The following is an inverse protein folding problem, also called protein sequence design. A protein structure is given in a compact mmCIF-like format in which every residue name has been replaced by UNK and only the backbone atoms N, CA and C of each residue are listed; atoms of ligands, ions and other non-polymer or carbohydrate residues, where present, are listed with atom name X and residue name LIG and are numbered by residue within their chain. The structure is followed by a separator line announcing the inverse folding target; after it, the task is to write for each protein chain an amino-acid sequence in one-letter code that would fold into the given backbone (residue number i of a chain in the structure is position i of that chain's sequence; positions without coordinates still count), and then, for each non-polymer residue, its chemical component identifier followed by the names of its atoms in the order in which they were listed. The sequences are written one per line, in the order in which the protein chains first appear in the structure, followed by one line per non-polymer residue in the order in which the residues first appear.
data_IF_713021343783
#
_entry.id   IF_713021343783
#
_cell.length_a   1.000
_cell.length_b   1.000
_cell.length_c   1.000
_cell.angle_alpha   90.00
_cell.angle_beta   90.00
_cell.angle_gamma   90.00
#
_symmetry.space_group_name_H-M   'P 1'
#
loop_
_entity.id
_entity.type
_entity.pdbx_description
1 polymer ?
#
# COMPACT_ATOMS: atom_id res chain seq x y z
N UNK A 1 1.62 -10.25 -22.88
CA UNK A 1 0.88 -11.80 -24.14
C UNK A 1 0.88 -12.73 -22.67
N UNK A 2 -0.50 -13.08 -22.24
CA UNK A 2 -0.31 -13.89 -21.29
C UNK A 2 0.20 -15.06 -21.83
N UNK A 3 0.24 -16.82 -21.27
CA UNK A 3 0.05 -17.98 -21.48
C UNK A 3 -0.81 -18.65 -20.50
N UNK A 4 -0.92 -20.28 -21.46
CA UNK A 4 -2.13 -20.92 -20.45
C UNK A 4 -1.42 -21.55 -19.24
N UNK A 5 -1.56 -21.36 -18.10
CA UNK A 5 -0.88 -21.41 -16.72
C UNK A 5 -1.36 -20.32 -15.99
N UNK A 6 -0.85 -19.06 -16.80
CA UNK A 6 -0.62 -17.81 -16.22
C UNK A 6 -1.89 -17.58 -15.08
N UNK A 7 -1.82 -16.85 -14.16
CA UNK A 7 -3.02 -16.16 -13.66
C UNK A 7 -2.73 -14.94 -13.42
N UNK A 8 -4.19 -14.64 -14.04
CA UNK A 8 -4.35 -12.97 -14.65
C UNK A 8 -5.56 -12.36 -13.70
N UNK A 9 -6.12 -11.39 -13.63
CA UNK A 9 -6.89 -10.83 -13.30
C UNK A 9 -7.99 -9.85 -14.09
N UNK A 10 -9.23 -9.71 -14.04
CA UNK A 10 -9.58 -8.94 -14.77
C UNK A 10 -10.22 -7.53 -13.41
N UNK A 11 -9.40 -6.46 -13.17
CA UNK A 11 -9.76 -5.49 -12.27
C UNK A 11 -11.12 -5.17 -12.16
N UNK A 12 -12.24 -4.54 -13.13
CA UNK A 12 -13.37 -4.07 -13.08
C UNK A 12 -14.44 -5.36 -13.12
N UNK A 13 -14.27 -6.75 -13.32
CA UNK A 13 -15.01 -7.76 -13.18
C UNK A 13 -14.95 -8.14 -11.74
N UNK A 14 -13.40 -7.64 -11.19
CA UNK A 14 -13.24 -8.48 -9.84
C UNK A 14 -12.98 -10.18 -10.14
N UNK A 15 -12.23 -10.40 -11.18
CA UNK A 15 -12.29 -12.14 -11.12
C UNK A 15 -10.83 -12.28 -11.61
N UNK A 16 -10.43 -13.69 -10.43
CA UNK A 16 -9.56 -13.99 -11.27
C UNK A 16 -9.18 -15.21 -11.37
N UNK A 17 -7.87 -15.97 -12.24
CA UNK A 17 -8.45 -17.28 -12.78
C UNK A 17 -7.00 -17.56 -13.71
N UNK A 18 -6.91 -18.90 -13.71
CA UNK A 18 -5.96 -19.48 -14.18
C UNK A 18 -6.23 -19.05 -16.06
N UNK A 19 -5.19 -19.04 -16.60
CA UNK A 19 -5.80 -18.96 -17.85
C UNK A 19 -5.21 -20.15 -18.32
N UNK A 20 -6.70 -20.78 -19.03
CA UNK A 20 -7.06 -22.19 -19.64
C UNK A 20 -6.77 -22.45 -21.54
N UNK A 21 -7.03 -20.93 -21.83
CA UNK A 21 -7.14 -21.27 -23.10
C UNK A 21 -7.25 -19.76 -24.01
N UNK A 22 -6.46 -19.41 -24.62
CA UNK A 22 -6.37 -18.02 -25.57
C UNK A 22 -6.81 -18.63 -26.93
N UNK A 23 -7.84 -18.04 -27.30
CA UNK A 23 -8.54 -17.50 -28.81
C UNK A 23 -8.46 -16.33 -28.88
N UNK A 24 -7.78 -15.61 -29.92
CA UNK A 24 -6.76 -14.14 -30.40
C UNK A 24 -6.83 -13.52 -29.43
N UNK A 25 -7.77 -12.55 -29.33
CA UNK A 25 -7.43 -11.73 -28.40
C UNK A 25 -8.70 -12.05 -27.41
N UNK A 26 -9.44 -13.38 -27.07
CA UNK A 26 -10.24 -13.63 -26.05
C UNK A 26 -9.35 -14.90 -25.07
N UNK A 27 -8.98 -14.50 -24.09
CA UNK A 27 -8.85 -15.05 -23.03
C UNK A 27 -9.70 -16.13 -21.97
N UNK A 28 -9.68 -17.08 -21.63
CA UNK A 28 -10.46 -18.13 -20.51
C UNK A 28 -10.00 -18.72 -19.62
N UNK A 29 -10.73 -18.38 -18.42
CA UNK A 29 -9.72 -18.14 -17.47
C UNK A 29 -10.35 -19.07 -16.50
N UNK A 30 -9.76 -20.33 -15.97
CA UNK A 30 -10.37 -20.87 -14.78
C UNK A 30 -10.30 -20.29 -13.14
N UNK A 31 -11.52 -19.81 -12.78
CA UNK A 31 -11.60 -19.74 -11.27
C UNK A 31 -11.39 -20.43 -10.43
N UNK A 32 -11.32 -19.97 -8.35
CA UNK A 32 -11.11 -21.29 -7.48
C UNK A 32 -11.92 -21.87 -7.72
N UNK A 33 -13.70 -21.46 -8.16
CA UNK A 33 -14.64 -22.07 -8.12
C UNK A 33 -15.42 -23.06 -8.82
N UNK A 34 -14.01 -22.96 -9.68
CA UNK A 34 -14.32 -24.46 -11.04
C UNK A 34 -14.98 -23.14 -12.34
N UNK A 35 -15.39 -22.44 -12.00
CA UNK A 35 -16.50 -21.32 -13.36
C UNK A 35 -15.19 -21.12 -14.02
N UNK A 36 -15.63 -21.21 -15.54
CA UNK A 36 -14.88 -20.46 -16.77
C UNK A 36 -15.43 -19.31 -17.30
N UNK A 37 -14.42 -18.21 -17.15
CA UNK A 37 -14.74 -16.99 -17.22
C UNK A 37 -14.12 -16.40 -18.08
N UNK A 38 -14.47 -15.55 -19.78
CA UNK A 38 -13.66 -15.05 -21.28
C UNK A 38 -13.53 -13.57 -20.69
N UNK A 39 -12.34 -13.29 -21.03
CA UNK A 39 -12.38 -11.51 -21.10
C UNK A 39 -11.51 -11.60 -22.32
N UNK A 40 -11.32 -10.15 -22.92
CA UNK A 40 -10.50 -9.72 -24.05
C UNK A 40 -9.13 -9.13 -23.07
N UNK A 41 -7.99 -9.79 -24.20
CA UNK A 41 -6.68 -10.02 -23.32
C UNK A 41 -6.59 -8.35 -22.88
N UNK A 42 -6.77 -7.19 -23.57
CA UNK A 42 -6.78 -5.84 -23.05
C UNK A 42 -7.55 -5.48 -21.52
N UNK A 43 -8.11 -6.35 -20.91
CA UNK A 43 -8.94 -6.33 -19.93
C UNK A 43 -8.42 -7.11 -18.77
N UNK A 44 -7.37 -7.44 -19.13
CA UNK A 44 -6.78 -8.11 -18.28
C UNK A 44 -5.10 -8.20 -17.92
N UNK A 45 -4.55 -8.30 -16.34
CA UNK A 45 -3.63 -8.22 -16.02
C UNK A 45 -2.51 -9.59 -15.07
N UNK A 46 -1.33 -9.44 -15.08
CA UNK A 46 -0.97 -10.43 -14.60
C UNK A 46 -1.28 -10.16 -13.02
N UNK A 47 -2.29 -11.52 -12.26
CA UNK A 47 -2.37 -11.35 -11.18
C UNK A 47 -1.37 -10.81 -10.10
N UNK A 48 0.25 -11.46 -10.36
CA UNK A 48 1.63 -10.99 -9.46
C UNK A 48 1.85 -9.77 -9.78
N UNK A 49 1.29 -9.23 -11.07
CA UNK A 49 2.03 -7.75 -11.60
C UNK A 49 1.04 -6.70 -10.35
N UNK A 50 -0.41 -7.14 -10.57
CA UNK A 50 -1.54 -6.23 -10.04
C UNK A 50 -0.83 -6.49 -8.55
N UNK A 51 -0.65 -7.85 -7.84
CA UNK A 51 -0.45 -7.80 -6.62
C UNK A 51 1.14 -6.89 -6.24
N UNK A 52 2.07 -7.05 -7.32
CA UNK A 52 3.31 -6.39 -7.03
C UNK A 52 3.21 -4.57 -7.09
N UNK A 53 2.25 -4.62 -7.21
CA UNK A 53 1.57 -3.17 -7.81
C UNK A 53 0.54 -2.46 -6.34
N UNK A 54 0.25 -3.31 -5.76
CA UNK A 54 -0.91 -3.52 -4.62
C UNK A 54 -0.54 -3.61 -3.05
N UNK A 55 0.39 -4.67 -3.37
CA UNK A 55 0.75 -5.29 -2.25
C UNK A 55 1.41 -4.30 -1.17
N UNK A 56 1.48 -3.98 -0.20
CA UNK A 56 1.91 -3.32 0.88
C UNK A 56 3.03 -3.46 1.67
N UNK A 57 3.39 -4.75 0.62
CA UNK A 57 4.67 -5.37 1.71
C UNK A 57 5.61 -4.54 1.38
N UNK A 58 6.36 -4.58 2.48
CA UNK A 58 7.88 -3.92 1.93
C UNK A 58 8.50 -5.32 1.41
N UNK A 59 9.74 -4.92 0.56
CA UNK A 59 10.32 -6.79 0.10
C UNK A 59 11.24 -6.90 0.87
N UNK A 60 10.69 -7.93 1.98
CA UNK A 60 11.50 -8.36 2.63
C UNK A 60 12.84 -9.04 2.30
N UNK A 61 14.48 -7.80 1.91
CA UNK A 61 15.36 -8.13 1.43
C UNK A 61 16.16 -7.19 2.51
N UNK A 62 17.14 -7.72 2.74
CA UNK A 62 18.06 -7.03 4.09
C UNK A 62 18.53 -5.64 3.68
N UNK A 63 18.81 -5.21 2.13
CA UNK A 63 18.85 -3.96 1.84
C UNK A 63 17.34 -2.71 1.83
N UNK A 64 16.16 -3.67 1.69
CA UNK A 64 15.01 -3.11 2.01
C UNK A 64 14.27 -2.54 3.59
N UNK A 65 15.48 -3.48 4.59
CA UNK A 65 15.69 -3.19 5.94
C UNK A 65 16.68 -2.23 6.92
N UNK A 66 17.17 -2.05 5.45
CA UNK A 66 18.03 -1.15 6.01
C UNK A 66 18.45 0.25 6.99
N UNK A 67 16.82 1.14 6.59
CA UNK A 67 16.31 1.81 7.45
C UNK A 67 15.59 1.61 8.12
N UNK A 68 14.87 0.38 8.71
CA UNK A 68 14.09 0.33 9.60
C UNK A 68 14.41 0.75 11.08
N UNK A 69 15.57 0.60 11.30
CA UNK A 69 15.53 1.42 12.77
C UNK A 69 15.21 2.74 12.42
N UNK A 70 15.82 3.49 11.26
CA UNK A 70 15.33 4.91 11.17
C UNK A 70 13.74 5.47 11.09
N UNK A 71 12.86 4.39 10.69
CA UNK A 71 11.89 4.15 10.46
C UNK A 71 11.05 4.23 12.09
N UNK A 72 11.44 2.91 12.92
CA UNK A 72 11.09 2.70 14.00
C UNK A 72 11.24 3.95 14.77
N UNK A 73 12.82 4.73 14.65
CA UNK A 73 12.40 6.00 15.77
C UNK A 73 11.58 7.01 15.78
N UNK A 74 11.29 6.98 14.16
CA UNK A 74 10.21 7.85 14.11
C UNK A 74 9.24 7.66 14.53
N UNK A 75 8.44 6.62 13.95
CA UNK A 75 7.22 6.10 15.07
C UNK A 75 6.84 6.14 16.17
N UNK A 76 8.74 5.84 16.97
CA UNK A 76 8.38 6.06 18.20
C UNK A 76 8.14 6.87 18.68
N UNK A 77 8.38 8.23 18.47
CA UNK A 77 8.83 9.68 18.54
C UNK A 77 7.26 10.36 18.04
N UNK A 78 6.71 9.84 17.33
CA UNK A 78 5.36 10.30 16.94
C UNK A 78 4.35 10.77 18.08
N UNK A 79 3.33 11.67 18.54
CA UNK A 79 2.38 12.03 18.71
C UNK A 79 1.52 10.72 18.72
N UNK A 80 0.74 10.90 19.71
CA UNK A 80 -0.84 9.77 19.67
C UNK A 80 -1.26 10.16 18.36
N UNK A 81 -2.00 11.64 18.53
CA UNK A 81 -2.86 12.20 17.56
C UNK A 81 -2.27 12.26 16.34
N UNK A 82 -1.14 12.12 15.67
CA UNK A 82 -0.17 12.06 14.05
C UNK A 82 -0.62 10.38 13.93
N UNK A 83 -0.44 9.26 14.76
CA UNK A 83 -0.98 8.23 14.71
C UNK A 83 -1.44 7.52 14.11
N UNK A 84 -2.68 8.63 14.62
CA UNK A 84 -4.47 8.58 14.44
C UNK A 84 -5.04 8.85 13.28
N UNK A 85 -4.38 9.86 13.01
CA UNK A 85 -4.57 10.46 11.55
C UNK A 85 -4.15 9.32 10.38
N UNK A 86 -2.71 8.37 10.58
CA UNK A 86 -2.26 7.25 9.57
C UNK A 86 -3.18 6.35 9.77
N UNK A 87 -3.77 6.21 10.99
CA UNK A 87 -4.72 4.71 10.90
C UNK A 87 -5.94 5.15 10.43
N UNK A 88 -6.70 6.30 10.63
CA UNK A 88 -7.86 6.78 9.79
C UNK A 88 -7.82 6.86 8.50
N UNK A 89 -7.09 7.22 8.34
CA UNK A 89 -6.63 7.03 6.38
C UNK A 89 -6.65 5.92 6.10
N UNK A 90 -5.88 4.91 6.62
CA UNK A 90 -5.15 3.82 6.51
C UNK A 90 -6.48 2.93 6.60
N UNK A 91 -7.64 2.91 7.60
CA UNK A 91 -9.05 2.84 7.88
C UNK A 91 -10.29 2.64 6.95
N UNK A 92 -9.75 3.79 5.48
CA UNK A 92 -10.59 4.16 5.00
C UNK A 92 -10.19 3.46 3.51
N UNK A 93 -8.66 3.56 3.33
CA UNK A 93 -8.74 2.34 2.09
C UNK A 93 -9.39 1.32 1.58
N UNK A 94 -10.32 1.66 0.28
CA UNK A 94 -10.85 0.64 -0.47
C UNK A 94 -9.90 -0.97 -0.13
N UNK A 95 -10.64 -1.81 0.16
CA UNK A 95 -9.91 -2.77 0.28
C UNK A 95 -10.12 -3.51 -1.57
N UNK A 96 -8.76 -3.62 -1.93
CA UNK A 96 -8.31 -4.36 -3.13
C UNK A 96 -8.62 -5.64 -2.69
N UNK A 97 -9.61 -5.76 -4.13
CA UNK A 97 -10.03 -7.78 -3.81
C UNK A 97 -8.94 -8.64 -4.17
N UNK A 98 -9.14 -9.70 -3.29
CA UNK A 98 -8.05 -10.69 -3.36
C UNK A 98 -6.15 -10.22 -2.92
N UNK A 99 -6.45 -9.32 -2.29
CA UNK A 99 -5.48 -8.32 -1.75
C UNK A 99 -5.84 -8.75 -0.32
N UNK A 100 -4.93 -8.97 0.83
CA UNK A 100 -5.28 -9.48 2.19
C UNK A 100 -4.57 -8.49 2.50
N UNK A 101 -5.70 -7.30 3.21
CA UNK A 101 -5.87 -6.27 3.78
C UNK A 101 -4.77 -6.50 5.48
N UNK A 102 -4.13 -5.69 5.01
CA UNK A 102 -2.92 -5.72 6.89
C UNK A 102 -4.21 -4.94 7.50
N UNK A 103 -4.08 -5.36 9.13
CA UNK A 103 -4.53 -4.29 10.25
C UNK A 103 -3.25 -3.49 10.45
N UNK A 104 -3.81 -2.11 10.51
CA UNK A 104 -2.87 -1.29 11.39
C UNK A 104 -1.49 -2.39 11.79
N UNK A 105 -2.10 -2.52 13.13
CA UNK A 105 -1.10 -3.23 13.79
C UNK A 105 0.48 -4.40 13.12
N UNK A 106 -0.64 -4.79 11.99
CA UNK A 106 0.54 -5.63 11.34
C UNK A 106 1.54 -4.93 10.27
N UNK A 107 1.48 -3.77 10.06
CA UNK A 107 1.98 -3.04 9.29
C UNK A 107 3.34 -2.79 9.76
N UNK A 108 4.24 -2.87 9.02
CA UNK A 108 6.01 -2.32 9.34
C UNK A 108 6.15 -0.66 9.77
N UNK A 109 6.52 -0.19 10.53
CA UNK A 109 6.94 1.34 10.40
C UNK A 109 7.55 1.86 9.19
N UNK A 110 7.59 1.47 8.23
CA UNK A 110 7.39 2.84 7.27
C UNK A 110 6.01 2.32 6.43
N UNK A 111 5.54 1.47 6.41
CA UNK A 111 4.07 1.61 5.40
C UNK A 111 3.16 2.33 6.89
N UNK A 112 3.29 2.34 8.25
CA UNK A 112 2.87 2.99 8.69
C UNK A 112 2.80 4.57 8.34
N UNK A 113 4.10 4.96 8.54
CA UNK A 113 4.87 6.39 8.44
C UNK A 113 4.06 6.61 6.64
N UNK A 114 4.34 5.56 5.66
CA UNK A 114 3.47 5.91 4.45
C UNK A 114 1.92 6.66 4.51
N UNK A 115 1.50 5.88 5.59
CA UNK A 115 -0.24 6.28 5.83
C UNK A 115 -0.09 7.41 6.13
N UNK A 116 0.67 7.52 7.12
CA UNK A 116 0.61 9.09 7.98
C UNK A 116 1.31 10.43 7.02
N UNK A 117 2.32 10.14 5.88
CA UNK A 117 2.34 11.12 4.81
C UNK A 117 1.33 11.29 3.89
N UNK A 118 0.72 10.54 3.37
CA UNK A 118 -0.50 10.78 2.91
C UNK A 118 -1.40 11.60 3.99
N UNK A 119 -1.90 10.63 5.09
CA UNK A 119 -3.06 11.79 5.71
C UNK A 119 -3.10 13.20 6.22
N UNK A 120 -1.41 13.48 6.34
CA UNK A 120 -0.65 14.64 6.43
C UNK A 120 -0.32 15.60 5.67
N UNK A 121 -0.11 15.26 4.47
CA UNK A 121 0.61 15.63 3.23
C UNK A 121 1.89 15.84 3.18
N UNK A 122 2.57 15.30 4.33
CA UNK A 122 3.98 15.38 4.94
C UNK A 122 4.88 14.33 4.24
N UNK A 123 5.93 14.67 3.03
CA UNK A 123 6.39 13.11 2.59
C UNK A 123 7.20 12.36 3.73
N UNK A 124 7.66 11.06 3.62
CA UNK A 124 8.47 10.04 4.55
C UNK A 124 9.87 11.38 4.69
N UNK A 125 10.34 11.20 4.03
CA UNK A 125 12.15 12.23 3.84
C UNK A 125 11.62 13.06 5.55
N UNK A 126 10.32 13.78 4.93
CA UNK A 126 10.48 15.44 6.33
C UNK A 126 10.58 14.59 7.97
N UNK A 127 9.63 13.80 7.60
CA UNK A 127 9.30 12.86 8.85
C UNK A 127 10.67 12.60 9.59
N UNK A 128 11.67 11.28 8.46
CA UNK A 128 13.15 11.13 8.94
C UNK A 128 13.84 12.41 9.35
N UNK A 129 13.80 13.20 8.35
CA UNK A 129 14.87 14.78 8.85
C UNK A 129 14.47 15.69 9.68
N UNK A 130 13.74 15.11 10.61
CA UNK A 130 12.70 16.32 11.41
C UNK A 130 12.82 15.60 13.23
N UNK A 131 13.08 13.88 12.64
CA UNK A 131 13.38 12.98 13.89
C UNK A 131 15.31 13.30 14.03
N UNK A 132 15.99 13.84 13.58
CA UNK A 132 17.63 13.76 13.79
C UNK A 132 17.95 14.74 14.77
N UNK A 133 18.55 14.31 15.52
CA UNK A 133 19.04 15.19 16.73
C UNK A 133 19.50 16.98 16.18
N UNK A 134 18.77 17.72 16.75
CA UNK A 134 19.32 19.29 16.19
C UNK A 134 18.44 19.28 14.55
N UNK A 135 17.63 19.21 14.49
CA UNK A 135 16.85 19.22 13.13
C UNK A 135 16.49 20.76 13.07
N UNK A 136 16.06 21.43 12.40
CA UNK A 136 15.08 22.17 12.13
C UNK A 136 13.93 22.42 10.67
N UNK A 137 13.23 22.48 10.86
CA UNK A 137 12.14 22.22 12.33
C UNK A 137 12.29 20.98 12.92
N UNK A 138 12.44 20.92 14.09
CA UNK A 138 12.53 19.89 15.21
C UNK A 138 10.95 18.88 14.56
N UNK A 139 11.03 17.74 14.73
CA UNK A 139 10.11 16.61 15.26
C UNK A 139 9.03 17.15 15.88
N UNK A 140 9.11 17.73 17.02
CA UNK A 140 7.93 18.27 17.93
C UNK A 140 7.30 19.33 17.09
N UNK A 141 8.35 20.43 16.59
CA UNK A 141 7.50 21.61 15.71
C UNK A 141 6.62 21.30 14.26
N UNK A 142 7.41 20.25 13.79
CA UNK A 142 6.83 19.83 12.43
C UNK A 142 5.58 19.20 12.82
N UNK A 143 5.21 18.53 13.86
CA UNK A 143 4.09 17.46 14.10
C UNK A 143 3.49 18.73 14.70
N UNK A 144 3.39 19.84 15.36
CA UNK A 144 2.65 20.69 16.05
C UNK A 144 1.93 21.77 14.86
N UNK A 145 2.89 22.29 13.60
CA UNK A 145 1.90 22.71 12.61
C UNK A 145 1.40 21.46 11.56
N UNK A 146 1.52 20.22 11.62
CA UNK A 146 0.41 19.69 11.05
C UNK A 146 -0.94 19.25 11.50
N UNK A 147 -0.91 19.32 13.01
CA UNK A 147 -2.28 19.19 14.27
C UNK A 147 -2.45 20.76 13.81
N UNK A 148 -1.86 21.97 13.58
CA UNK A 148 -2.71 23.01 13.41
C UNK A 148 -3.20 23.10 12.15
N UNK A 149 -2.40 22.80 11.56
CA UNK A 149 -3.22 22.79 9.97
C UNK A 149 -4.40 21.75 9.92
N UNK A 150 -4.17 20.35 10.36
CA UNK A 150 -5.80 19.72 10.09
C UNK A 150 -6.52 20.68 11.31
N UNK A 151 -6.34 21.13 11.99
CA UNK A 151 -7.72 21.74 13.33
C UNK A 151 -8.09 23.03 12.16
N UNK A 152 -7.82 23.27 11.21
CA UNK A 152 -8.20 24.00 10.04
C UNK A 152 -9.40 23.87 9.19
N UNK A 153 -9.07 22.55 8.70
CA UNK A 153 -10.02 22.33 7.98
C UNK A 153 -11.25 22.12 8.46
N UNK A 154 -12.96 22.72 7.74
CA UNK A 154 -13.71 22.67 7.92
C UNK A 154 -14.16 21.44 7.91
#
# INVERSE_FOLDING_TARGET
MFKVGDTVRNVAANAVGVVVEIDGDTIYLEQDNGCEVDFQVSALVLESAFQAKHDTSVRDDAGSHVNDPVYDSVISNLYPAIMEMGQRTHGQVKPVPGVTAKSWDGLSALQKLNAISEATDVPVKNWIDANRTGAKPSLATLQLSVLADSGKKP
#
